data_IF_091591511922
#
_entry.id   IF_091591511922
#
_cell.length_a   1.000
_cell.length_b   1.000
_cell.length_c   1.000
_cell.angle_alpha   90.00
_cell.angle_beta   90.00
_cell.angle_gamma   90.00
#
_symmetry.space_group_name_H-M   'P 1'
#
loop_
_entity.id
_entity.type
_entity.pdbx_description
1 polymer ?
#
# COMPACT_ATOMS: atom_id res chain seq x y z
N UNK A 1 2.77 25.85 7.38
CA UNK A 1 1.96 26.11 7.15
C UNK A 1 0.04 25.37 7.07
N UNK A 2 -1.10 25.84 7.20
CA UNK A 2 -2.56 25.44 7.30
C UNK A 2 -2.47 24.44 5.79
N UNK A 3 -1.97 24.99 5.03
CA UNK A 3 -2.10 23.79 3.51
C UNK A 3 -1.31 22.84 3.67
N UNK A 4 -0.63 22.41 4.07
CA UNK A 4 0.32 21.16 4.37
C UNK A 4 -0.51 19.81 4.41
N UNK A 5 -0.94 20.37 5.96
CA UNK A 5 -2.12 19.13 6.40
C UNK A 5 -3.07 18.34 5.68
N UNK A 6 -3.51 19.56 4.94
CA UNK A 6 -4.94 19.22 3.56
C UNK A 6 -4.36 18.86 2.45
N UNK A 7 -3.08 19.11 1.83
CA UNK A 7 -2.07 18.69 0.56
C UNK A 7 -2.00 17.16 1.02
N UNK A 8 -1.85 16.98 2.33
CA UNK A 8 -1.05 15.64 2.63
C UNK A 8 -2.66 14.56 2.67
N UNK A 9 -3.64 15.18 2.93
CA UNK A 9 -5.00 14.75 2.64
C UNK A 9 -5.32 14.11 1.69
N UNK A 10 -5.28 15.15 0.56
CA UNK A 10 -5.91 14.88 -0.54
C UNK A 10 -4.90 13.68 -0.93
N UNK A 11 -3.12 14.25 -1.35
CA UNK A 11 -2.42 12.43 -1.70
C UNK A 11 -3.06 11.24 -1.24
N UNK A 12 -3.15 11.34 -0.18
CA UNK A 12 -3.95 9.74 1.16
C UNK A 12 -5.61 9.07 0.75
N UNK A 13 -6.43 10.28 -0.62
CA UNK A 13 -7.54 10.54 -0.39
C UNK A 13 -8.03 8.89 -1.19
N UNK A 14 -7.08 8.67 -1.81
CA UNK A 14 -7.79 7.16 -2.42
C UNK A 14 -7.79 5.80 -1.40
N UNK A 15 -6.32 5.66 -0.97
CA UNK A 15 -6.12 4.88 0.38
C UNK A 15 -7.66 4.66 1.32
N UNK A 16 -8.13 6.63 2.07
CA UNK A 16 -9.22 6.42 3.15
C UNK A 16 -10.33 5.93 2.22
N UNK A 17 -10.60 6.18 0.93
CA UNK A 17 -11.93 5.69 0.05
C UNK A 17 -11.77 3.96 0.18
N UNK A 18 -11.11 3.55 -0.20
CA UNK A 18 -10.47 1.87 -0.46
C UNK A 18 -10.68 1.60 0.83
N UNK A 19 -10.36 1.64 2.01
CA UNK A 19 -9.66 0.97 3.17
C UNK A 19 -11.11 1.16 3.58
N UNK A 20 -12.18 2.13 3.22
CA UNK A 20 -13.54 2.36 3.51
C UNK A 20 -14.55 1.28 3.31
N UNK A 21 -14.48 0.97 2.06
CA UNK A 21 -14.46 0.00 1.42
C UNK A 21 -14.68 -1.65 0.59
N UNK A 22 -13.32 -1.35 1.26
CA UNK A 22 -12.65 -3.04 0.97
C UNK A 22 -12.96 -3.77 1.96
N UNK A 23 -12.69 -5.33 1.91
CA UNK A 23 -13.30 -5.78 2.96
C UNK A 23 -12.08 -6.25 3.71
N UNK A 24 -10.77 -6.23 2.75
CA UNK A 24 -9.18 -6.47 3.28
C UNK A 24 -8.56 -6.14 2.25
N UNK A 25 -6.86 -5.66 2.72
CA UNK A 25 -6.04 -5.46 2.39
C UNK A 25 -4.92 -6.24 1.93
N UNK A 26 -3.89 -6.17 0.84
CA UNK A 26 -3.28 -7.00 0.71
C UNK A 26 -1.44 -6.45 0.22
N UNK A 27 -0.95 -6.77 1.01
CA UNK A 27 0.68 -6.17 0.77
C UNK A 27 1.78 -7.25 0.45
N UNK A 28 2.85 -6.72 -0.37
CA UNK A 28 3.76 -7.92 -0.97
C UNK A 28 4.83 -7.64 0.23
N UNK A 29 4.64 -6.89 1.37
CA UNK A 29 5.80 -7.05 2.38
C UNK A 29 5.16 -6.38 3.71
N UNK A 30 5.81 -6.92 5.00
CA UNK A 30 5.88 -6.43 6.21
C UNK A 30 5.94 -5.12 6.32
N UNK A 31 6.94 -4.48 5.62
CA UNK A 31 7.86 -3.20 5.59
C UNK A 31 6.35 -2.10 4.92
N UNK A 32 6.32 -2.72 3.77
CA UNK A 32 4.92 -1.87 3.06
C UNK A 32 3.90 -1.82 4.33
N UNK A 33 3.13 -3.02 4.40
CA UNK A 33 2.46 -3.10 5.43
C UNK A 33 2.51 -2.24 6.50
N UNK A 34 3.36 -1.26 7.20
CA UNK A 34 4.20 -1.07 8.25
C UNK A 34 3.96 0.43 7.93
N UNK A 35 4.00 0.75 6.61
CA UNK A 35 3.88 2.27 6.34
C UNK A 35 2.15 3.08 6.66
N UNK A 36 1.44 1.64 6.69
CA UNK A 36 -0.32 2.18 6.87
C UNK A 36 -0.44 2.25 8.27
N UNK A 37 -1.91 3.31 8.80
CA UNK A 37 -1.75 3.54 10.26
C UNK A 37 -2.25 2.30 11.05
N UNK A 38 -2.37 1.75 12.00
CA UNK A 38 -2.68 0.36 12.95
C UNK A 38 -4.28 0.07 12.58
N UNK A 39 -5.27 0.88 12.22
CA UNK A 39 -6.21 0.58 12.06
C UNK A 39 -6.57 0.18 10.94
N UNK A 40 -5.66 0.38 9.68
CA UNK A 40 -5.47 -0.55 8.64
C UNK A 40 -4.87 -1.57 8.54
N UNK A 41 -3.94 -1.49 9.24
CA UNK A 41 -3.16 -2.36 8.96
C UNK A 41 -3.33 -3.63 9.58
N UNK A 42 -4.43 -4.09 10.47
CA UNK A 42 -5.19 -5.47 10.99
C UNK A 42 -5.75 -5.63 10.28
N UNK A 43 -6.21 -5.30 8.97
CA UNK A 43 -6.94 -5.61 7.93
C UNK A 43 -6.06 -5.95 6.45
N UNK A 44 -4.74 -5.90 7.21
CA UNK A 44 -3.77 -6.05 5.62
C UNK A 44 -3.59 -7.68 5.41
N UNK A 45 -3.23 -8.33 4.95
CA UNK A 45 -2.78 -9.49 4.47
C UNK A 45 -1.29 -9.79 3.86
N UNK A 46 -0.12 -9.99 4.21
CA UNK A 46 1.09 -9.58 3.78
C UNK A 46 1.07 -11.09 2.80
N UNK A 47 1.49 -10.74 1.55
CA UNK A 47 1.38 -11.76 0.47
C UNK A 47 2.64 -11.53 -0.80
N UNK A 48 4.05 -12.62 -0.27
CA UNK A 48 4.91 -11.68 -0.95
C UNK A 48 4.70 -11.77 -2.34
N UNK A 49 4.94 -11.33 -3.38
CA UNK A 49 4.53 -10.37 -4.63
C UNK A 49 5.57 -11.26 -5.11
N UNK A 50 5.62 -12.78 -6.01
CA UNK A 50 6.67 -13.01 -6.68
C UNK A 50 7.30 -12.05 -8.04
N UNK A 51 8.49 -12.91 -8.86
CA UNK A 51 8.69 -12.49 -10.16
C UNK A 51 9.00 -13.49 -10.91
N UNK A 52 8.46 -13.86 -11.94
CA UNK A 52 9.00 -14.68 -12.50
C UNK A 52 10.33 -14.32 -13.11
N UNK A 53 11.00 -15.35 -13.01
CA UNK A 53 12.74 -15.29 -12.88
C UNK A 53 13.13 -15.87 -14.45
N UNK A 54 12.24 -16.62 -15.10
CA UNK A 54 12.47 -16.73 -17.04
C UNK A 54 12.70 -15.59 -17.45
N UNK A 55 11.63 -14.45 -16.95
CA UNK A 55 11.79 -13.27 -17.45
C UNK A 55 13.24 -11.86 -17.54
N UNK A 56 13.78 -12.69 -16.36
CA UNK A 56 15.09 -12.12 -15.98
C UNK A 56 15.99 -12.49 -16.87
N UNK A 57 15.90 -11.70 -18.33
CA UNK A 57 16.90 -12.26 -18.75
C UNK A 57 17.95 -10.78 -19.37
N UNK A 58 19.36 -10.68 -19.61
CA UNK A 58 20.29 -9.60 -19.74
C UNK A 58 19.65 -8.90 -20.98
N UNK A 59 19.41 -7.60 -20.97
CA UNK A 59 19.08 -6.55 -22.10
C UNK A 59 20.42 -6.44 -23.21
N UNK A 60 20.03 -7.01 -24.60
CA UNK A 60 20.91 -6.94 -25.75
C UNK A 60 22.11 -5.38 -25.02
#
# INVERSE_FOLDING_TARGET
SVTEPLRLRVKNLNNHLSFAMGDAGISPTRFQADTFPASFRDRISVMFDGIDTDQLVAKP
#
